data_IF_006068278112
#
_entry.id   IF_006068278112
#
_cell.length_a   1.000
_cell.length_b   1.000
_cell.length_c   1.000
_cell.angle_alpha   90.00
_cell.angle_beta   90.00
_cell.angle_gamma   90.00
#
_symmetry.space_group_name_H-M   'P 1'
#
loop_
_entity.id
_entity.type
_entity.pdbx_description
1 polymer ?
#
# COMPACT_ATOMS: atom_id res chain seq x y z
N UNK A 1 -11.63 2.24 -21.99
CA UNK A 1 -10.19 1.85 -21.93
C UNK A 1 -9.47 1.18 -21.50
N UNK A 2 -9.47 -0.20 -21.18
CA UNK A 2 -8.55 -0.72 -20.08
C UNK A 2 -7.16 -0.44 -19.96
N UNK A 3 -6.76 -0.61 -18.48
CA UNK A 3 -5.73 0.11 -17.94
C UNK A 3 -4.92 -1.11 -18.60
N UNK A 4 -3.36 -1.08 -19.15
CA UNK A 4 -2.91 -1.87 -19.76
C UNK A 4 -2.48 -2.91 -18.45
N UNK A 5 -2.24 -3.85 -18.74
CA UNK A 5 -1.81 -5.38 -17.81
C UNK A 5 0.15 -5.02 -17.22
N UNK A 6 0.73 -3.58 -17.66
CA UNK A 6 2.09 -3.09 -17.29
C UNK A 6 1.93 -1.81 -16.31
N UNK A 7 0.48 -1.63 -16.00
CA UNK A 7 0.40 -0.54 -14.92
C UNK A 7 0.06 -1.00 -13.77
N UNK A 8 0.93 -0.72 -12.47
CA UNK A 8 0.52 -0.46 -11.31
C UNK A 8 0.13 0.77 -10.86
N UNK A 9 -0.70 1.11 -10.07
CA UNK A 9 -1.10 2.44 -9.16
C UNK A 9 -0.99 3.94 -10.19
N UNK A 10 -1.16 3.72 -11.53
CA UNK A 10 -1.37 4.61 -12.57
C UNK A 10 0.40 4.60 -13.30
N UNK A 11 1.13 4.05 -12.88
CA UNK A 11 2.63 3.75 -13.48
C UNK A 11 2.80 2.57 -14.55
N UNK A 12 3.04 2.77 -15.83
CA UNK A 12 3.48 1.66 -16.43
C UNK A 12 4.98 1.27 -16.07
N UNK A 13 4.96 0.10 -15.76
CA UNK A 13 6.09 -0.64 -15.85
C UNK A 13 6.94 -1.46 -16.81
N UNK A 14 5.91 -1.28 -18.41
CA UNK A 14 6.75 -1.85 -19.54
C UNK A 14 6.32 -3.42 -19.89
N UNK A 15 6.86 -4.05 -18.60
CA UNK A 15 6.90 -5.56 -18.19
C UNK A 15 5.45 -6.02 -17.61
N UNK A 16 4.83 -6.63 -18.35
CA UNK A 16 3.26 -7.15 -18.06
C UNK A 16 3.31 -8.44 -16.22
N UNK A 17 4.62 -9.19 -16.77
CA UNK A 17 5.12 -9.81 -15.22
C UNK A 17 5.46 -9.69 -14.29
N UNK A 18 6.57 -8.77 -14.36
CA UNK A 18 6.98 -7.78 -13.32
C UNK A 18 5.86 -6.50 -12.60
N UNK A 19 4.83 -6.20 -13.99
CA UNK A 19 3.90 -5.58 -12.72
C UNK A 19 2.86 -6.63 -12.29
N UNK A 20 2.89 -8.06 -12.47
CA UNK A 20 2.28 -8.71 -12.01
C UNK A 20 2.70 -9.14 -10.49
N UNK A 21 4.17 -8.54 -10.48
CA UNK A 21 4.95 -9.57 -9.16
C UNK A 21 4.74 -8.43 -8.16
N UNK A 22 4.59 -6.80 -8.61
CA UNK A 22 4.69 -5.66 -8.06
C UNK A 22 3.04 -5.60 -7.44
N UNK A 23 2.12 -6.06 -8.08
CA UNK A 23 0.68 -5.75 -7.56
C UNK A 23 0.44 -6.52 -6.82
N UNK A 24 1.04 -7.73 -6.79
CA UNK A 24 1.05 -8.77 -5.52
C UNK A 24 1.67 -8.37 -4.41
N UNK A 25 2.70 -7.62 -4.42
CA UNK A 25 3.54 -7.42 -3.38
C UNK A 25 3.22 -5.80 -2.52
N UNK A 26 2.41 -5.07 -3.49
CA UNK A 26 1.08 -4.05 -3.08
C UNK A 26 -0.16 -4.33 -2.02
N UNK A 27 -0.46 -5.83 -3.14
CA UNK A 27 -1.88 -6.22 -2.19
C UNK A 27 -1.59 -7.00 -0.90
N UNK A 28 -0.55 -7.25 -0.83
CA UNK A 28 0.43 -7.92 0.22
C UNK A 28 0.01 -6.70 1.36
N UNK A 29 0.81 -5.19 1.22
CA UNK A 29 0.77 -4.53 1.96
C UNK A 29 -0.36 -4.37 2.39
N UNK A 30 -1.66 -4.10 1.49
CA UNK A 30 -2.86 -3.46 1.65
C UNK A 30 -3.51 -4.39 2.57
N UNK A 31 -3.18 -6.17 2.70
CA UNK A 31 -4.37 -6.88 3.59
C UNK A 31 -3.47 -6.49 4.58
N UNK A 32 -2.17 -6.49 4.72
CA UNK A 32 -1.54 -6.11 6.03
C UNK A 32 -1.88 -5.01 7.24
N UNK A 33 -1.86 -3.92 6.11
CA UNK A 33 -2.81 -2.60 6.47
C UNK A 33 -3.83 -2.87 7.16
N UNK A 34 -5.10 -3.67 6.28
CA UNK A 34 -6.45 -3.75 6.75
C UNK A 34 -6.72 -4.88 8.19
N UNK A 35 -5.41 -5.44 7.99
CA UNK A 35 -5.64 -6.75 9.32
C UNK A 35 -5.40 -5.59 10.53
N UNK A 36 -4.38 -4.77 10.37
CA UNK A 36 -3.74 -4.32 11.62
C UNK A 36 -4.71 -3.31 12.05
N UNK A 37 -5.43 -2.21 10.93
CA UNK A 37 -6.80 -1.12 11.55
C UNK A 37 -7.96 -1.85 12.09
N UNK A 38 -8.22 -3.14 11.76
CA UNK A 38 -9.31 -3.99 12.39
C UNK A 38 -9.14 -5.08 13.65
N UNK A 39 -7.91 -4.79 14.04
CA UNK A 39 -7.40 -5.27 15.02
C UNK A 39 -7.80 -4.06 16.28
N UNK A 40 -7.31 -3.23 15.56
CA UNK A 40 -7.63 -1.89 16.95
C UNK A 40 -9.21 -1.44 17.36
N UNK A 41 -8.96 -0.63 18.56
CA UNK A 41 -9.99 -0.17 19.01
C UNK A 41 -11.09 -0.22 18.51
N UNK A 42 -12.64 -0.15 18.58
CA UNK A 42 -14.11 0.02 17.91
C UNK A 42 -14.19 1.98 17.64
N UNK A 43 -13.81 2.33 18.40
CA UNK A 43 -14.16 4.08 18.08
C UNK A 43 -12.64 4.38 17.07
N UNK A 44 -11.74 3.37 17.42
CA UNK A 44 -10.57 4.08 15.97
C UNK A 44 -10.54 3.25 14.47
N UNK A 45 -11.23 2.73 14.77
CA UNK A 45 -11.69 1.27 13.22
C UNK A 45 -12.36 2.18 12.53
N UNK A 46 -13.70 2.81 12.86
CA UNK A 46 -14.62 3.62 12.10
C UNK A 46 -13.87 4.64 11.05
N UNK A 47 -13.72 5.74 11.86
CA UNK A 47 -12.76 6.68 11.45
C UNK A 47 -11.11 6.31 10.63
N UNK A 48 -10.85 5.85 10.95
CA UNK A 48 -9.24 5.08 10.48
C UNK A 48 -9.70 4.53 8.48
N UNK A 49 -11.02 3.57 9.31
CA UNK A 49 -11.09 2.62 7.92
C UNK A 49 -11.78 3.62 6.96
N UNK A 50 -12.27 4.44 7.60
CA UNK A 50 -13.35 5.56 6.20
C UNK A 50 -12.48 6.29 5.36
N UNK A 51 -11.17 6.92 5.75
CA UNK A 51 -10.35 7.23 4.81
C UNK A 51 -9.43 6.00 4.27
N UNK A 52 -8.87 5.06 5.13
CA UNK A 52 -8.37 3.80 4.30
C UNK A 52 -9.05 3.37 3.40
N UNK A 53 -10.53 2.82 3.02
CA UNK A 53 -11.89 2.02 2.17
C UNK A 53 -12.15 3.66 1.08
N UNK A 54 -11.77 5.07 1.63
CA UNK A 54 -11.81 6.06 0.63
C UNK A 54 -10.73 5.90 -0.52
N UNK A 55 -9.44 4.77 -0.43
CA UNK A 55 -8.53 4.42 -1.57
C UNK A 55 -7.70 5.87 -1.60
N UNK A 56 -6.66 5.90 -2.88
CA UNK A 56 -5.49 6.72 -2.99
C UNK A 56 -4.47 6.09 -4.07
N UNK A 57 -3.67 6.29 -4.65
CA UNK A 57 -3.11 6.13 -5.60
C UNK A 57 -2.18 4.99 -5.38
N UNK A 58 -1.92 4.75 -3.64
CA UNK A 58 -1.20 3.69 -3.32
C UNK A 58 0.44 3.89 -4.34
N UNK A 59 0.72 4.98 -3.97
CA UNK A 59 1.59 5.05 -4.50
C UNK A 59 3.36 4.62 -3.14
N UNK A 60 3.00 4.86 -2.13
CA UNK A 60 3.96 4.51 -1.14
C UNK A 60 4.15 2.97 -0.82
N UNK A 61 3.03 2.27 -0.67
CA UNK A 61 3.14 0.53 -0.65
C UNK A 61 3.81 0.43 -2.02
N UNK A 62 3.89 1.20 -3.50
CA UNK A 62 4.26 1.32 -4.80
C UNK A 62 5.56 1.38 -4.27
N UNK A 63 6.40 2.33 -4.72
CA UNK A 63 8.01 2.21 -3.91
C UNK A 63 8.33 1.71 -3.11
N UNK A 64 7.85 1.38 -2.20
CA UNK A 64 8.37 0.48 -1.16
C UNK A 64 8.56 -1.23 -1.92
N UNK A 65 7.94 -1.64 -2.63
CA UNK A 65 7.75 -2.55 -3.11
C UNK A 65 8.48 -2.52 -4.36
N UNK A 66 8.94 -1.63 -5.02
CA UNK A 66 9.98 -1.35 -5.94
C UNK A 66 11.35 -1.28 -5.82
N UNK A 67 11.81 -0.47 -4.60
CA UNK A 67 12.69 -0.24 -4.00
C UNK A 67 13.44 -2.16 -3.66
N UNK A 68 12.53 -2.95 -2.89
CA UNK A 68 13.08 -3.96 -2.82
C UNK A 68 13.71 -5.19 -3.80
N UNK A 69 13.13 -4.34 -4.55
CA UNK A 69 13.42 -5.16 -6.39
C UNK A 69 15.12 -4.95 -6.45
N UNK A 70 15.71 -3.59 -5.52
CA UNK A 70 17.10 -3.73 -5.87
C UNK A 70 17.31 -4.92 -4.89
N UNK A 71 17.19 -5.38 -4.26
CA UNK A 71 17.77 -6.02 -3.29
C UNK A 71 17.74 -7.56 -3.84
N UNK A 72 17.90 -8.85 -2.88
CA UNK A 72 18.41 -9.78 -3.27
C UNK A 72 17.03 -10.73 -2.80
N UNK A 73 16.08 -9.84 -2.26
CA UNK A 73 14.89 -10.84 -1.64
C UNK A 73 13.56 -9.72 -1.63
N UNK A 74 13.05 -9.51 -2.50
CA UNK A 74 12.15 -8.50 -2.86
C UNK A 74 10.99 -8.72 -2.26
N UNK A 75 10.43 -10.08 -1.82
CA UNK A 75 8.98 -10.55 -1.45
C UNK A 75 9.27 -11.19 -0.10
N UNK A 76 10.26 -10.49 0.74
CA UNK A 76 10.58 -10.62 2.13
C UNK A 76 9.14 -9.89 2.57
N UNK A 77 8.94 -11.22 4.07
CA UNK A 77 7.69 -10.47 4.74
C UNK A 77 7.88 -8.58 5.05
N UNK A 78 9.02 -8.32 5.81
CA UNK A 78 9.62 -7.36 5.93
C UNK A 78 9.33 -6.04 4.94
N UNK A 79 9.28 -6.42 3.91
CA UNK A 79 8.53 -5.75 2.74
C UNK A 79 7.52 -5.37 2.92
N UNK A 80 6.46 -6.27 3.13
CA UNK A 80 5.21 -6.00 3.57
C UNK A 80 5.15 -5.24 5.06
N UNK A 81 5.35 -5.04 6.09
CA UNK A 81 5.60 -4.41 7.53
C UNK A 81 6.57 -2.90 7.17
N UNK A 82 7.16 -3.35 6.29
CA UNK A 82 7.99 -1.32 6.15
C UNK A 82 6.56 -0.90 5.27
N UNK A 83 5.81 -1.36 3.76
CA UNK A 83 5.23 -0.60 3.17
C UNK A 83 4.00 -0.42 3.66
N UNK A 84 3.29 -1.24 5.11
CA UNK A 84 2.28 -0.84 5.90
C UNK A 84 2.40 0.36 6.69
N UNK A 85 3.96 0.01 7.46
CA UNK A 85 4.08 1.19 8.20
C UNK A 85 4.05 2.55 7.51
N UNK A 86 4.76 2.67 6.56
CA UNK A 86 4.93 3.78 5.89
C UNK A 86 3.55 4.49 5.59
N UNK A 87 2.57 3.67 5.48
CA UNK A 87 1.21 3.82 4.79
C UNK A 87 0.37 4.36 5.94
N UNK A 88 0.74 3.33 7.05
CA UNK A 88 -0.06 4.24 7.92
C UNK A 88 0.63 5.45 8.95
N UNK A 89 1.51 5.58 8.89
CA UNK A 89 2.29 6.78 8.85
C UNK A 89 1.64 7.76 8.34
N UNK A 90 1.42 7.93 6.93
CA UNK A 90 1.10 8.49 5.98
C UNK A 90 -0.50 9.34 6.23
N UNK A 91 -1.35 7.59 6.89
CA UNK A 91 -2.60 8.02 7.17
C UNK A 91 -2.78 8.80 8.19
N UNK A 92 -1.73 8.71 9.53
CA UNK A 92 -1.73 9.65 10.67
C UNK A 92 -1.58 10.90 10.25
N UNK A 93 -0.64 11.24 9.42
CA UNK A 93 -0.61 12.76 8.91
C UNK A 93 -2.11 13.61 8.21
N UNK A 94 -2.43 12.33 7.56
CA UNK A 94 -3.80 13.28 6.90
C UNK A 94 -4.37 13.17 7.91
N UNK A 95 -4.95 12.31 8.51
CA UNK A 95 -5.97 12.48 9.92
C UNK A 95 -5.79 14.10 11.12
N UNK A 96 -4.35 13.99 11.01
CA UNK A 96 -4.28 15.22 11.55
C UNK A 96 -4.11 16.53 10.97
N UNK A 97 -4.21 16.11 9.83
CA UNK A 97 -4.04 17.83 8.65
C UNK A 97 -5.43 17.87 8.58
N UNK A 98 -6.61 17.29 8.35
CA UNK A 98 -8.04 17.24 8.50
C UNK A 98 -8.62 17.99 9.58
N UNK A 99 -8.04 17.49 10.98
CA UNK A 99 -8.64 18.41 11.89
C UNK A 99 -8.02 20.01 12.00
N UNK A 100 -7.15 20.16 11.81
CA UNK A 100 -6.31 21.54 12.11
C UNK A 100 -7.00 22.92 11.24
#
# INVERSE_FOLDING_TARGET
MRTPASVVAGVDLGDPIFAQNVRDGVARVEECISSELRGADELMTEAVMHLFEAGGKRFRPLFTVLSAHVGPDPDNWQVTVAGAVIELVHLATLYHDDVM
#
